data_IF_904906150176
#
_entry.id   IF_904906150176
#
_cell.length_a   1.000
_cell.length_b   1.000
_cell.length_c   1.000
_cell.angle_alpha   90.00
_cell.angle_beta   90.00
_cell.angle_gamma   90.00
#
_symmetry.space_group_name_H-M   'P 1'
#
loop_
_entity.id
_entity.type
_entity.pdbx_description
1 polymer ?
#
# COMPACT_ATOMS: atom_id res chain seq x y z
N UNK A 1 -24.11 11.79 -9.83
CA UNK A 1 -25.19 13.42 -9.02
C UNK A 1 -24.79 13.67 -7.80
N UNK A 2 -24.85 14.37 -7.33
CA UNK A 2 -25.06 14.51 -5.73
C UNK A 2 -26.55 14.77 -5.32
N UNK A 3 -26.69 13.83 -4.02
CA UNK A 3 -28.10 14.08 -3.21
C UNK A 3 -28.00 15.30 -3.38
N UNK A 4 -29.14 16.45 -3.73
CA UNK A 4 -28.98 17.49 -3.61
C UNK A 4 -30.32 18.00 -2.16
N UNK A 5 -31.26 16.02 -1.85
CA UNK A 5 -31.71 17.09 -0.74
C UNK A 5 -31.18 16.33 0.66
N UNK A 6 -30.62 16.81 1.54
CA UNK A 6 -30.29 16.66 3.04
C UNK A 6 -31.12 16.45 3.81
N UNK A 7 -31.92 15.50 4.22
CA UNK A 7 -32.42 14.86 5.52
C UNK A 7 -31.46 15.85 6.60
N UNK A 8 -32.60 17.09 7.27
CA UNK A 8 -31.52 17.61 8.71
C UNK A 8 -32.81 17.51 9.77
N UNK A 9 -33.45 17.01 9.69
CA UNK A 9 -34.79 16.26 10.44
C UNK A 9 -34.78 14.79 11.02
N UNK A 10 -34.77 14.47 12.03
CA UNK A 10 -35.11 13.08 12.27
C UNK A 10 -36.52 12.34 11.71
N UNK A 11 -37.75 13.42 11.61
CA UNK A 11 -39.06 13.02 11.63
C UNK A 11 -39.06 13.64 9.84
N UNK A 12 -37.80 13.52 9.26
CA UNK A 12 -37.91 13.19 8.07
C UNK A 12 -37.48 12.20 7.06
N UNK A 13 -36.46 11.51 8.08
CA UNK A 13 -36.13 10.04 7.63
C UNK A 13 -37.33 8.84 7.17
N UNK A 14 -37.11 8.63 5.55
CA UNK A 14 -37.82 7.93 5.12
C UNK A 14 -36.97 6.63 4.71
N UNK A 15 -38.35 5.54 5.24
CA UNK A 15 -37.90 4.21 4.45
C UNK A 15 -37.30 4.18 3.33
N UNK A 16 -36.19 3.83 2.27
CA UNK A 16 -35.71 3.26 0.86
C UNK A 16 -36.42 1.70 1.13
N UNK A 17 -37.07 1.81 0.27
CA UNK A 17 -38.26 -0.15 0.35
C UNK A 17 -36.90 -0.97 -0.98
N UNK A 18 -36.25 0.40 -2.10
CA UNK A 18 -35.77 -0.40 -2.80
C UNK A 18 -33.89 -0.91 -2.36
N UNK A 19 -33.44 -1.35 -3.26
CA UNK A 19 -31.73 -1.33 -3.20
C UNK A 19 -31.59 0.47 -3.43
N UNK A 20 -30.29 0.64 -2.24
CA UNK A 20 -29.43 1.69 -2.87
C UNK A 20 -28.40 1.45 -3.90
N UNK A 21 -28.31 1.84 -4.70
CA UNK A 21 -27.11 1.81 -5.82
C UNK A 21 -26.07 2.46 -5.38
N UNK A 22 -25.25 1.98 -4.20
CA UNK A 22 -24.32 2.86 -3.73
C UNK A 22 -22.76 2.56 -4.35
N UNK A 23 -22.41 2.95 -5.25
CA UNK A 23 -21.44 2.71 -6.38
C UNK A 23 -20.14 3.66 -5.36
N UNK A 24 -18.77 2.73 -4.49
CA UNK A 24 -18.17 3.62 -4.26
C UNK A 24 -17.07 3.63 -5.19
N UNK A 25 -16.55 4.38 -5.82
CA UNK A 25 -15.44 4.49 -6.28
C UNK A 25 -14.36 5.23 -5.27
N UNK A 26 -13.16 4.47 -4.78
CA UNK A 26 -12.35 4.43 -3.80
C UNK A 26 -11.13 4.99 -4.71
N UNK A 27 -10.84 6.03 -5.46
CA UNK A 27 -9.96 7.05 -5.48
C UNK A 27 -8.40 6.68 -4.55
N UNK A 28 -7.09 6.53 -5.35
CA UNK A 28 -5.98 6.40 -4.81
C UNK A 28 -5.59 7.28 -4.18
N UNK A 29 -6.39 8.65 -4.35
CA UNK A 29 -5.91 10.11 -4.38
C UNK A 29 -4.89 10.30 -4.89
N UNK A 30 -4.57 12.03 -4.67
CA UNK A 30 -3.33 12.47 -5.54
C UNK A 30 -2.25 11.81 -5.30
N UNK A 31 -1.71 11.58 -4.07
CA UNK A 31 -0.08 11.20 -3.88
C UNK A 31 -0.42 9.52 -4.00
N UNK A 32 -1.74 8.95 -3.93
CA UNK A 32 -1.68 7.47 -3.86
C UNK A 32 -1.45 7.02 -5.73
N UNK A 33 -2.37 8.27 -6.59
CA UNK A 33 -2.23 8.30 -7.67
C UNK A 33 -1.00 8.21 -8.34
N UNK A 34 0.01 9.04 -7.64
CA UNK A 34 1.40 9.20 -8.29
C UNK A 34 2.46 8.52 -7.58
N UNK A 35 1.87 7.47 -6.44
CA UNK A 35 2.68 6.64 -5.95
C UNK A 35 2.45 4.90 -6.88
N UNK A 36 1.27 4.81 -7.59
CA UNK A 36 0.72 4.15 -8.23
C UNK A 36 1.49 4.27 -9.98
N UNK A 37 1.31 5.35 -10.35
CA UNK A 37 1.91 5.96 -11.64
C UNK A 37 3.57 5.81 -11.66
N UNK A 38 4.35 6.19 -10.39
CA UNK A 38 5.79 6.13 -10.21
C UNK A 38 6.18 4.51 -10.31
N UNK A 39 5.25 3.24 -9.50
CA UNK A 39 5.50 1.71 -9.26
C UNK A 39 5.60 1.26 -10.93
N UNK A 40 4.25 1.85 -11.46
CA UNK A 40 3.76 1.25 -12.93
C UNK A 40 5.05 1.42 -13.83
N UNK A 41 5.50 2.75 -14.48
CA UNK A 41 6.18 3.82 -14.97
C UNK A 41 7.82 3.23 -14.59
N UNK A 42 8.26 3.54 -13.94
CA UNK A 42 9.68 3.43 -13.44
C UNK A 42 9.99 2.11 -12.10
N UNK A 43 9.01 1.61 -12.00
CA UNK A 43 9.26 0.45 -10.57
C UNK A 43 9.73 1.04 -8.98
N UNK A 44 9.55 2.01 -8.80
CA UNK A 44 10.11 2.84 -7.58
C UNK A 44 9.01 2.91 -6.89
N UNK A 45 9.64 3.11 -5.28
CA UNK A 45 8.49 3.62 -4.54
C UNK A 45 8.91 5.15 -4.31
N UNK A 46 7.64 5.66 -4.56
CA UNK A 46 7.70 7.37 -3.83
C UNK A 46 7.09 7.17 -2.63
N UNK A 47 7.20 8.41 -1.54
CA UNK A 47 7.37 8.54 -0.33
C UNK A 47 7.05 10.26 -0.75
N UNK A 48 6.32 10.49 0.01
CA UNK A 48 5.68 11.86 1.01
C UNK A 48 6.49 12.36 2.05
N UNK A 49 7.02 13.64 2.18
CA UNK A 49 8.27 13.88 2.95
C UNK A 49 7.14 15.33 3.77
N UNK A 50 7.24 15.47 5.23
CA UNK A 50 6.85 16.39 5.80
C UNK A 50 7.39 17.57 5.58
N UNK A 51 7.39 18.99 5.71
CA UNK A 51 7.82 20.33 5.32
C UNK A 51 8.21 20.64 7.04
N UNK A 52 7.32 20.22 7.47
CA UNK A 52 7.45 20.74 9.29
C UNK A 52 7.97 19.79 10.14
N UNK A 53 7.45 18.28 10.46
CA UNK A 53 8.57 17.45 11.32
C UNK A 53 9.58 16.44 10.48
N UNK A 54 9.63 16.52 8.94
CA UNK A 54 10.73 16.07 8.38
C UNK A 54 10.27 14.69 8.13
N UNK A 55 9.49 13.61 8.64
CA UNK A 55 8.79 12.35 8.47
C UNK A 55 8.39 12.57 7.40
N UNK A 56 9.01 10.98 6.69
CA UNK A 56 8.85 10.55 5.52
C UNK A 56 7.64 9.34 5.69
N UNK A 57 6.55 9.16 4.52
CA UNK A 57 5.80 8.29 4.61
C UNK A 57 5.68 7.37 2.87
N UNK A 58 5.54 5.74 3.57
CA UNK A 58 5.47 4.80 2.18
C UNK A 58 3.83 4.63 3.01
N UNK A 59 3.32 4.25 1.85
CA UNK A 59 3.01 4.84 0.18
C UNK A 59 3.16 6.38 0.93
N UNK A 60 2.96 6.95 -0.52
CA UNK A 60 3.03 8.42 -0.45
C UNK A 60 1.66 8.99 -0.34
N UNK A 61 1.89 9.80 0.65
CA UNK A 61 0.19 10.71 1.00
C UNK A 61 0.11 12.27 0.76
N UNK A 62 -1.13 12.86 1.06
CA UNK A 62 -0.85 14.11 0.13
C UNK A 62 -0.88 14.75 1.75
N UNK A 63 -1.03 14.42 3.00
CA UNK A 63 -1.02 14.89 4.68
C UNK A 63 -0.10 14.22 5.61
N UNK A 64 0.01 15.27 6.87
CA UNK A 64 0.95 14.26 7.28
C UNK A 64 -0.01 14.37 8.68
N UNK A 65 -0.03 13.04 9.22
CA UNK A 65 -0.84 12.79 10.03
C UNK A 65 -0.51 13.65 11.67
N UNK A 66 0.55 13.76 11.95
CA UNK A 66 1.19 14.72 13.26
C UNK A 66 1.16 15.59 12.69
N UNK A 67 1.14 16.47 11.89
CA UNK A 67 1.58 18.06 11.99
C UNK A 67 0.08 18.73 11.78
N UNK A 68 -1.14 17.90 10.89
CA UNK A 68 -2.28 18.69 10.12
C UNK A 68 -1.91 19.20 9.04
N UNK A 69 -0.71 19.23 8.26
CA UNK A 69 -0.59 20.07 7.07
C UNK A 69 -0.28 18.98 5.51
N UNK A 70 -0.79 19.83 4.28
CA UNK A 70 -0.27 18.80 3.38
C UNK A 70 0.92 18.94 3.08
N UNK A 71 1.24 18.07 2.75
CA UNK A 71 2.80 17.14 2.21
C UNK A 71 3.06 17.17 0.59
N UNK A 72 3.67 17.95 -0.05
CA UNK A 72 4.41 18.35 -1.22
C UNK A 72 5.25 18.01 -1.73
N UNK A 73 5.92 17.58 -0.77
CA UNK A 73 7.56 17.35 -1.24
C UNK A 73 7.33 15.68 -1.28
N UNK A 74 7.98 14.76 -2.74
CA UNK A 74 8.25 13.84 -2.73
C UNK A 74 9.27 12.97 -3.26
N UNK A 75 9.57 12.08 -2.90
CA UNK A 75 11.19 11.33 -3.28
C UNK A 75 11.13 9.76 -3.86
N UNK A 76 12.20 9.32 -4.23
CA UNK A 76 11.94 7.96 -4.24
C UNK A 76 12.88 7.21 -3.47
N UNK A 77 12.45 6.04 -3.31
CA UNK A 77 13.68 5.16 -2.36
C UNK A 77 14.24 4.18 -3.15
N UNK A 78 15.85 4.33 -2.68
CA UNK A 78 16.67 3.65 -3.43
C UNK A 78 17.21 2.73 -3.17
N UNK A 79 17.19 3.16 -1.52
CA UNK A 79 17.85 2.06 -0.66
C UNK A 79 16.85 0.71 -0.56
N UNK A 80 17.54 -0.41 0.12
CA UNK A 80 17.22 -1.66 0.39
C UNK A 80 16.00 -1.82 1.27
N UNK A 81 14.86 -2.10 1.36
CA UNK A 81 13.87 -2.26 2.57
C UNK A 81 14.44 -3.64 3.19
N UNK A 82 14.01 -3.46 4.05
CA UNK A 82 13.95 -4.67 5.46
C UNK A 82 12.66 -5.08 5.99
N UNK A 83 12.73 -6.66 6.31
CA UNK A 83 11.92 -7.76 6.98
C UNK A 83 11.71 -6.62 8.44
N UNK A 84 10.53 -6.33 8.61
CA UNK A 84 10.35 -5.48 9.92
C UNK A 84 9.71 -6.71 10.68
N UNK A 85 8.50 -7.69 9.66
CA UNK A 85 7.71 -8.87 10.14
C UNK A 85 7.47 -9.65 9.25
N UNK A 86 7.56 -10.89 9.74
CA UNK A 86 6.52 -12.08 8.84
C UNK A 86 5.79 -12.80 9.29
N UNK A 87 5.11 -13.83 8.75
CA UNK A 87 4.37 -14.65 8.69
C UNK A 87 4.32 -15.79 7.77
N UNK A 88 3.89 -17.19 7.97
CA UNK A 88 3.72 -18.02 6.57
C UNK A 88 2.30 -18.63 6.69
N UNK A 89 1.86 -18.34 5.87
CA UNK A 89 0.45 -19.00 5.69
C UNK A 89 0.41 -20.24 5.07
N UNK A 90 -0.23 -21.00 5.43
CA UNK A 90 -0.34 -22.06 4.75
C UNK A 90 -1.42 -23.07 4.57
N UNK A 91 -2.58 -22.74 4.97
CA UNK A 91 -4.29 -22.80 4.48
C UNK A 91 -4.88 -21.31 3.59
N UNK A 92 -5.58 -21.96 3.03
CA UNK A 92 -6.50 -21.18 1.82
C UNK A 92 -7.40 -20.51 2.48
N UNK A 93 -8.43 -19.99 2.27
CA UNK A 93 -9.56 -19.12 2.76
C UNK A 93 -10.35 -20.01 3.23
N UNK A 94 -10.61 -21.15 2.60
CA UNK A 94 -11.90 -22.27 3.65
C UNK A 94 -11.04 -22.99 4.58
N UNK A 95 -9.80 -22.78 4.52
CA UNK A 95 -8.75 -23.73 5.99
C UNK A 95 -8.19 -24.47 5.60
N UNK A 96 -8.26 -25.48 4.00
CA UNK A 96 -7.42 -26.39 3.37
C UNK A 96 -6.12 -25.65 3.72
N UNK A 97 -5.04 -27.27 3.63
CA UNK A 97 -3.51 -26.70 3.07
C UNK A 97 -3.83 -26.38 2.05
N UNK A 98 -2.25 -25.84 1.72
CA UNK A 98 -2.28 -25.06 0.45
C UNK A 98 -0.64 -25.16 0.40
N UNK A 99 0.18 -24.67 -0.51
CA UNK A 99 1.25 -24.10 -0.98
C UNK A 99 1.41 -23.22 0.24
N UNK A 100 2.92 -23.64 1.04
CA UNK A 100 2.86 -21.85 2.20
C UNK A 100 3.60 -21.11 0.94
N UNK A 101 2.71 -19.93 1.79
CA UNK A 101 3.78 -18.51 0.96
C UNK A 101 3.34 -17.56 2.54
N UNK A 102 5.03 -17.36 2.28
CA UNK A 102 5.74 -16.35 3.26
C UNK A 102 5.04 -14.70 2.84
N UNK A 103 4.44 -13.95 3.77
CA UNK A 103 4.52 -12.83 3.98
C UNK A 103 5.31 -11.55 4.94
N UNK A 104 5.36 -10.57 4.60
CA UNK A 104 6.43 -9.74 4.95
C UNK A 104 5.74 -8.26 5.05
N UNK A 105 6.12 -8.07 6.31
CA UNK A 105 5.76 -6.21 6.13
C UNK A 105 7.51 -5.37 6.35
N UNK A 106 7.50 -5.38 4.52
CA UNK A 106 8.64 -4.74 4.43
C UNK A 106 8.91 -2.86 4.74
N UNK A 107 9.53 -2.71 5.81
CA UNK A 107 10.22 -1.32 5.89
C UNK A 107 11.56 -0.41 5.25
N UNK A 108 11.36 0.94 5.03
CA UNK A 108 12.64 1.48 5.20
C UNK A 108 12.85 2.31 6.09
N UNK A 109 14.30 2.60 6.01
CA UNK A 109 14.78 3.40 7.10
C UNK A 109 14.56 4.62 6.98
N UNK A 110 13.96 5.37 8.52
CA UNK A 110 13.64 6.57 8.50
C UNK A 110 12.50 6.82 7.99
N UNK A 111 11.20 6.03 6.95
CA UNK A 111 10.42 6.17 6.41
C UNK A 111 9.06 5.55 7.14
N UNK A 112 8.13 6.18 7.41
CA UNK A 112 6.69 5.57 8.15
C UNK A 112 6.11 4.78 7.16
N UNK A 113 5.34 3.82 7.84
CA UNK A 113 4.61 2.76 7.29
C UNK A 113 5.28 1.81 6.59
N UNK A 114 5.10 1.37 5.41
CA UNK A 114 5.59 0.05 5.01
C UNK A 114 5.33 -0.59 3.83
N UNK A 115 5.23 -1.80 3.27
CA UNK A 115 4.37 -2.62 2.08
C UNK A 115 4.32 -4.07 2.35
N UNK A 116 3.37 -4.72 2.88
CA UNK A 116 2.81 -6.11 3.12
C UNK A 116 2.80 -6.53 1.64
N UNK A 117 3.76 -8.06 1.26
CA UNK A 117 4.05 -8.28 0.39
C UNK A 117 4.67 -9.68 0.39
N UNK A 118 4.66 -10.72 -0.63
CA UNK A 118 4.97 -11.98 -0.66
C UNK A 118 6.76 -12.00 -0.39
N UNK A 119 7.29 -12.81 0.35
CA UNK A 119 8.92 -12.93 0.20
C UNK A 119 8.92 -13.63 -0.16
N UNK A 120 9.90 -14.17 -1.32
CA UNK A 120 10.29 -14.82 -1.87
C UNK A 120 11.68 -15.49 -0.75
N UNK A 121 10.84 -16.86 -0.53
CA UNK A 121 11.49 -17.64 0.68
C UNK A 121 12.57 -19.06 -0.20
N UNK A 122 12.63 -19.04 -1.71
CA UNK A 122 13.06 -19.94 -1.97
C UNK A 122 15.04 -19.47 -1.96
N UNK A 123 14.80 -18.58 -2.14
CA UNK A 123 16.64 -18.25 -1.64
C UNK A 123 17.15 -18.34 -0.34
N UNK A 124 16.57 -18.12 0.43
CA UNK A 124 16.45 -18.17 1.72
C UNK A 124 15.95 -19.04 2.63
N UNK A 125 16.78 -20.32 3.16
CA UNK A 125 16.62 -21.49 4.10
C UNK A 125 15.97 -20.53 5.54
N UNK A 126 16.85 -19.38 5.85
CA UNK A 126 16.08 -18.83 7.29
C UNK A 126 16.00 -17.49 6.91
N UNK A 127 14.30 -17.08 6.61
CA UNK A 127 13.87 -15.61 6.92
C UNK A 127 13.98 -14.97 7.99
N UNK A 128 14.63 -13.44 8.45
CA UNK A 128 15.19 -13.17 9.62
C UNK A 128 14.84 -11.30 9.55
N UNK A 129 14.52 -11.37 11.11
CA UNK A 129 14.18 -9.98 11.14
C UNK A 129 15.25 -8.93 10.70
N UNK A 130 15.47 -7.93 10.11
CA UNK A 130 15.94 -6.69 9.81
C UNK A 130 16.98 -7.53 8.34
N UNK A 131 16.49 -8.41 7.69
CA UNK A 131 16.66 -9.21 6.46
C UNK A 131 16.75 -7.98 5.39
N UNK A 132 17.70 -7.65 4.72
CA UNK A 132 17.50 -6.54 3.57
C UNK A 132 16.88 -7.12 2.19
N UNK A 133 15.97 -6.53 1.69
CA UNK A 133 14.73 -7.45 1.18
C UNK A 133 15.27 -5.85 -0.33
N UNK A 134 14.89 -6.27 -1.35
CA UNK A 134 14.73 -5.72 -3.03
C UNK A 134 13.11 -5.94 -3.53
N UNK A 135 12.72 -5.28 -4.19
CA UNK A 135 11.12 -5.55 -4.74
C UNK A 135 11.67 -6.59 -6.15
N UNK A 136 10.91 -7.62 -6.67
CA UNK A 136 11.19 -8.58 -7.72
C UNK A 136 10.11 -7.52 -8.31
N UNK A 137 10.16 -6.86 -9.78
CA UNK A 137 8.90 -6.25 -10.50
C UNK A 137 8.65 -7.33 -11.64
N UNK A 138 7.26 -6.89 -11.95
CA UNK A 138 6.53 -7.59 -13.18
C UNK A 138 7.61 -6.98 -14.28
N UNK A 139 7.41 -7.19 -15.86
CA UNK A 139 8.28 -6.39 -16.62
C UNK A 139 7.23 -5.52 -16.93
N UNK A 140 7.70 -3.87 -17.37
CA UNK A 140 7.47 -3.02 -18.06
C UNK A 140 6.19 -3.12 -18.62
N UNK A 141 6.01 -3.63 -19.38
CA UNK A 141 4.65 -3.53 -20.04
C UNK A 141 3.15 -4.48 -19.28
N UNK A 142 3.80 -5.08 -18.07
CA UNK A 142 2.93 -5.39 -17.38
C UNK A 142 2.37 -5.39 -16.09
N UNK A 143 2.77 -4.20 -15.88
CA UNK A 143 2.76 -3.25 -14.94
C UNK A 143 1.20 -2.18 -15.40
N UNK A 144 0.45 -2.20 -14.01
CA UNK A 144 -0.85 -1.94 -14.32
C UNK A 144 -1.19 -0.62 -13.11
N UNK A 145 0.05 -0.59 -12.04
CA UNK A 145 0.08 0.67 -11.18
C UNK A 145 -0.74 -0.42 -9.70
N UNK A 146 -0.57 -1.56 -10.21
CA UNK A 146 -1.31 -2.20 -8.45
C UNK A 146 -0.02 -2.66 -7.83
N UNK A 147 -0.47 -2.73 -6.25
CA UNK A 147 0.95 -3.51 -5.66
C UNK A 147 1.62 -4.93 -6.06
N UNK A 148 0.05 -5.33 -7.01
CA UNK A 148 0.74 -7.20 -7.45
C UNK A 148 1.46 -6.56 -9.16
N UNK A 149 2.08 -5.32 -8.96
CA UNK A 149 3.08 -5.45 -10.17
C UNK A 149 4.42 -5.46 -9.37
N UNK A 150 4.59 -5.74 -8.07
CA UNK A 150 5.64 -6.98 -7.30
C UNK A 150 5.05 -7.99 -7.04
N UNK A 151 6.05 -8.98 -7.66
CA UNK A 151 5.93 -10.11 -7.76
C UNK A 151 6.14 -10.86 -6.12
N UNK A 152 7.58 -10.21 -5.79
CA UNK A 152 7.85 -10.99 -4.34
C UNK A 152 8.90 -9.57 -3.84
N UNK A 153 9.03 -9.92 -2.73
CA UNK A 153 10.43 -9.39 -2.33
C UNK A 153 11.47 -10.50 -1.95
N UNK A 154 12.62 -10.26 -2.63
CA UNK A 154 13.89 -11.18 -2.58
C UNK A 154 15.03 -10.49 -1.66
N UNK A 155 15.85 -11.25 -1.18
CA UNK A 155 17.00 -11.04 -0.47
C UNK A 155 17.59 -10.31 -1.26
N UNK A 156 18.23 -9.17 -0.71
CA UNK A 156 19.27 -8.17 -1.63
C UNK A 156 20.63 -8.62 -1.77
#
# INVERSE_FOLDING_TARGET
MPILEKISQPSQARHWTDSIPLEFHYTAGVAGEEFRQELKRHGRFLVSKCSKCKNSYLPARMFCPSCFIEMKETRTLDEPGYVYSFTTVNRNRTGERSEPVTLALVKYEAVKGGIVHRLDTAAADNVAFGMKVLPVLKSESERNGALTDIIAFRQA
#
